data_IF_495678548779
#
_entry.id   IF_495678548779
#
_cell.length_a   1.000
_cell.length_b   1.000
_cell.length_c   1.000
_cell.angle_alpha   90.00
_cell.angle_beta   90.00
_cell.angle_gamma   90.00
#
_symmetry.space_group_name_H-M   'P 1'
#
loop_
_entity.id
_entity.type
_entity.pdbx_description
1 polymer ?
#
# COMPACT_ATOMS: atom_id res chain seq x y z
N UNK A 1 55.86 -1.48 52.00
CA UNK A 1 55.87 -0.26 51.07
C UNK A 1 54.71 -1.12 49.47
N UNK A 2 54.12 -0.44 49.49
CA UNK A 2 52.32 -1.14 48.95
C UNK A 2 51.12 0.05 49.48
N UNK A 3 51.30 1.15 49.26
CA UNK A 3 50.25 2.50 49.64
C UNK A 3 50.62 3.23 48.41
N UNK A 4 51.30 3.75 47.69
CA UNK A 4 51.42 4.70 46.29
C UNK A 4 50.53 3.98 45.05
N UNK A 5 51.17 2.58 44.94
CA UNK A 5 50.48 1.87 43.38
C UNK A 5 48.65 1.72 43.81
N UNK A 6 48.32 1.58 44.91
CA UNK A 6 47.12 1.65 45.20
C UNK A 6 46.19 2.65 45.23
N UNK A 7 46.68 3.81 45.63
CA UNK A 7 46.07 4.82 45.28
C UNK A 7 45.79 5.48 43.70
N UNK A 8 46.84 5.20 42.88
CA UNK A 8 47.12 5.57 41.86
C UNK A 8 46.18 4.61 41.27
N UNK A 9 45.81 3.35 41.31
CA UNK A 9 44.62 2.44 40.75
C UNK A 9 43.13 2.93 41.00
N UNK A 10 42.95 3.61 42.27
CA UNK A 10 41.64 4.01 43.09
C UNK A 10 41.61 5.01 41.93
N UNK A 11 42.74 5.98 41.38
CA UNK A 11 42.39 6.90 40.52
C UNK A 11 41.63 6.98 39.37
N UNK A 12 42.90 6.34 38.78
CA UNK A 12 42.23 5.14 37.41
C UNK A 12 41.26 4.66 37.23
N UNK A 13 40.22 4.05 38.54
CA UNK A 13 39.28 3.37 38.12
C UNK A 13 37.96 4.68 38.56
N UNK A 14 38.27 5.55 39.54
CA UNK A 14 37.69 6.65 39.65
C UNK A 14 37.18 7.63 38.49
N UNK A 15 38.19 8.13 37.71
CA UNK A 15 38.59 8.48 36.74
C UNK A 15 37.63 7.86 34.85
N UNK A 16 37.67 6.24 35.23
CA UNK A 16 36.92 5.63 34.14
C UNK A 16 35.50 5.86 34.33
N UNK A 17 35.07 5.60 36.36
CA UNK A 17 33.31 5.68 36.21
C UNK A 17 33.02 7.35 36.47
N UNK A 18 34.17 8.28 36.06
CA UNK A 18 33.32 9.55 35.85
C UNK A 18 33.78 10.25 34.41
N UNK A 19 34.29 9.14 33.60
CA UNK A 19 35.03 9.38 32.22
C UNK A 19 33.42 8.92 31.40
N UNK A 20 32.85 7.57 32.02
CA UNK A 20 31.71 6.77 31.52
C UNK A 20 30.15 7.75 32.09
N UNK A 21 30.40 8.67 33.19
CA UNK A 21 28.82 9.46 33.23
C UNK A 21 29.31 10.59 32.97
N UNK A 22 29.45 11.15 31.80
CA UNK A 22 28.78 12.26 30.88
C UNK A 22 27.15 11.11 29.97
N UNK A 23 26.85 10.83 30.60
CA UNK A 23 25.01 10.53 29.69
C UNK A 23 24.52 11.86 30.29
N UNK A 24 23.91 12.71 29.65
CA UNK A 24 23.03 13.52 30.05
C UNK A 24 21.64 12.36 29.61
N UNK A 25 20.94 11.94 30.83
CA UNK A 25 19.84 11.72 31.00
C UNK A 25 18.86 12.09 29.77
N UNK A 26 18.63 11.12 28.59
CA UNK A 26 17.63 10.61 27.66
C UNK A 26 16.23 11.85 27.32
N UNK A 27 16.98 12.71 27.03
CA UNK A 27 15.79 14.21 26.22
C UNK A 27 15.95 14.50 24.95
N UNK A 28 17.19 14.05 24.46
CA UNK A 28 17.31 13.97 22.95
C UNK A 28 16.39 13.13 21.79
N UNK A 29 16.33 12.03 22.60
CA UNK A 29 15.85 11.07 21.40
C UNK A 29 14.06 11.55 21.14
N UNK A 30 13.19 11.38 22.24
CA UNK A 30 12.14 12.68 21.88
C UNK A 30 12.20 14.07 21.14
N UNK A 31 13.38 14.82 21.15
CA UNK A 31 13.39 15.74 20.55
C UNK A 31 13.49 15.64 18.99
N UNK A 32 14.15 14.82 18.27
CA UNK A 32 14.74 14.50 16.92
C UNK A 32 13.81 13.42 16.97
N UNK A 33 12.86 12.77 16.98
CA UNK A 33 11.78 11.88 17.20
C UNK A 33 10.56 13.03 16.94
N UNK A 34 10.60 13.99 17.79
CA UNK A 34 9.60 14.95 17.28
C UNK A 34 9.54 15.94 16.03
N UNK A 35 10.78 16.20 15.57
CA UNK A 35 11.39 17.27 14.70
C UNK A 35 11.41 16.55 13.50
N UNK A 36 11.14 15.32 13.68
CA UNK A 36 11.13 14.41 12.28
C UNK A 36 9.32 14.02 12.07
N UNK A 37 8.75 13.60 12.86
CA UNK A 37 7.39 13.73 12.72
C UNK A 37 6.58 14.96 12.24
N UNK A 38 6.97 15.99 12.55
CA UNK A 38 6.49 17.04 12.29
C UNK A 38 7.16 17.31 10.91
N UNK A 39 8.14 17.06 10.89
CA UNK A 39 8.91 17.17 9.13
C UNK A 39 8.45 16.33 7.98
N UNK A 40 8.14 15.38 8.93
CA UNK A 40 7.08 13.98 7.73
C UNK A 40 5.43 14.39 7.55
N UNK A 41 5.12 15.13 8.35
CA UNK A 41 3.77 15.94 8.12
C UNK A 41 3.62 17.04 6.83
N UNK A 42 4.47 17.89 6.91
CA UNK A 42 4.98 19.04 6.03
C UNK A 42 5.15 18.50 4.65
N UNK A 43 5.87 17.67 4.77
CA UNK A 43 6.19 17.12 3.50
C UNK A 43 4.42 16.26 2.77
N UNK A 44 4.37 15.63 3.87
CA UNK A 44 3.04 15.04 3.10
C UNK A 44 2.19 16.38 2.77
N UNK A 45 2.12 17.38 3.32
CA UNK A 45 0.72 18.05 3.09
C UNK A 45 1.44 19.10 1.78
N UNK A 46 2.81 19.03 1.75
CA UNK A 46 3.62 19.84 0.27
C UNK A 46 3.06 18.68 -0.66
N UNK A 47 3.11 17.28 -0.81
CA UNK A 47 2.79 16.47 -1.76
C UNK A 47 1.20 16.39 -2.16
N UNK A 48 0.64 17.04 -1.10
CA UNK A 48 -1.00 16.93 -1.29
C UNK A 48 -1.28 18.47 -2.26
N UNK A 49 -0.12 19.44 -2.37
CA UNK A 49 -0.56 20.45 -2.23
C UNK A 49 -0.45 21.04 -3.30
N UNK A 50 0.93 20.20 -3.71
CA UNK A 50 1.76 20.25 -5.08
C UNK A 50 0.77 20.66 -6.64
N UNK A 51 1.48 21.62 -7.17
CA UNK A 51 0.21 22.82 -8.14
C UNK A 51 0.27 22.07 -9.51
N UNK A 52 1.25 21.53 -10.11
CA UNK A 52 1.26 21.12 -11.27
C UNK A 52 -0.25 20.36 -11.90
N UNK A 53 -0.92 19.43 -10.98
CA UNK A 53 -1.52 18.89 -11.47
C UNK A 53 -3.37 19.07 -11.13
N UNK A 54 -3.46 20.53 -10.19
CA UNK A 54 -4.28 20.67 -9.18
C UNK A 54 -5.62 20.77 -10.06
N UNK A 55 -5.97 21.32 -11.27
CA UNK A 55 -6.72 21.95 -11.99
C UNK A 55 -7.75 20.41 -12.22
N UNK A 56 -6.91 19.57 -13.34
CA UNK A 56 -7.55 18.14 -13.79
C UNK A 56 -8.01 17.15 -12.28
N UNK A 57 -7.07 17.28 -11.67
CA UNK A 57 -7.23 16.19 -9.80
C UNK A 57 -8.71 17.06 -9.36
N UNK A 58 -8.98 18.46 -9.21
CA UNK A 58 -9.98 18.77 -8.91
C UNK A 58 -11.42 18.56 -9.86
N UNK A 59 -11.17 18.97 -11.24
CA UNK A 59 -12.23 18.40 -12.46
C UNK A 59 -12.85 17.11 -11.77
N UNK A 60 -11.88 15.99 -11.79
CA UNK A 60 -12.00 14.95 -11.74
C UNK A 60 -13.02 14.43 -10.44
N UNK A 61 -12.12 15.12 -9.21
CA UNK A 61 -12.71 15.31 -7.98
C UNK A 61 -14.16 15.48 -7.80
N UNK A 62 -14.53 16.79 -8.00
CA UNK A 62 -15.65 17.66 -8.42
C UNK A 62 -17.01 16.53 -8.93
N UNK A 63 -16.02 15.68 -10.12
CA UNK A 63 -16.93 14.69 -10.78
C UNK A 63 -17.38 13.08 -10.08
N UNK A 64 -16.17 12.78 -9.00
CA UNK A 64 -16.53 12.39 -8.17
C UNK A 64 -17.09 12.10 -6.96
N UNK A 65 -17.36 13.58 -6.42
CA UNK A 65 -17.99 13.97 -5.55
C UNK A 65 -20.20 14.39 -5.88
N UNK A 66 -19.84 14.74 -7.53
CA UNK A 66 -21.20 15.16 -7.68
C UNK A 66 -21.85 13.22 -7.99
N UNK A 67 -21.37 12.46 -7.99
CA UNK A 67 -21.82 10.86 -8.51
C UNK A 67 -21.95 10.01 -7.47
N UNK A 68 -21.08 10.26 -6.35
CA UNK A 68 -21.08 9.43 -5.15
C UNK A 68 -22.46 10.34 -4.38
N UNK A 69 -22.30 11.71 -4.80
CA UNK A 69 -24.24 12.25 -3.49
C UNK A 69 -25.50 11.35 -4.67
N UNK A 70 -25.54 10.80 -6.17
CA UNK A 70 -26.52 10.16 -6.54
C UNK A 70 -26.54 8.86 -6.26
N UNK A 71 -25.75 8.53 -5.16
CA UNK A 71 -25.61 6.87 -4.92
C UNK A 71 -26.51 6.66 -3.55
N UNK A 72 -27.55 6.48 -3.64
CA UNK A 72 -28.41 5.84 -2.47
C UNK A 72 -28.29 4.37 -2.38
N UNK A 73 -27.31 3.65 -1.67
CA UNK A 73 -27.45 2.60 -1.20
C UNK A 73 -25.97 1.84 -0.80
N UNK A 74 -26.13 0.50 -0.37
CA UNK A 74 -24.69 -0.48 0.41
C UNK A 74 -23.96 -0.91 -0.82
N UNK A 75 -23.60 -0.57 -1.91
CA UNK A 75 -23.08 -0.94 -2.91
C UNK A 75 -21.70 -1.50 -2.49
N UNK A 76 -21.11 -2.59 -3.03
CA UNK A 76 -20.08 -2.65 -2.69
C UNK A 76 -18.93 -2.22 -3.80
N UNK A 77 -17.89 -1.53 -2.90
CA UNK A 77 -16.76 -1.02 -3.81
C UNK A 77 -16.12 -1.40 -5.41
N UNK A 78 -16.44 -2.45 -5.69
CA UNK A 78 -16.47 -2.75 -7.04
C UNK A 78 -17.60 -2.29 -8.00
N UNK A 79 -18.46 -2.04 -7.47
CA UNK A 79 -19.60 -1.92 -8.03
C UNK A 79 -19.71 -0.54 -7.93
N UNK A 80 -19.93 0.38 -7.14
CA UNK A 80 -19.41 1.81 -7.34
C UNK A 80 -17.84 2.27 -7.80
N UNK A 81 -17.04 1.95 -8.37
CA UNK A 81 -16.49 1.70 -9.07
C UNK A 81 -16.69 1.79 -10.65
N UNK A 82 -17.49 0.53 -10.91
CA UNK A 82 -17.96 0.55 -12.12
C UNK A 82 -19.22 1.89 -12.53
N UNK A 83 -19.92 1.77 -11.75
CA UNK A 83 -20.56 2.86 -11.58
C UNK A 83 -20.28 4.32 -11.90
N UNK A 84 -19.42 4.63 -11.16
CA UNK A 84 -18.29 5.81 -11.80
C UNK A 84 -17.78 6.15 -13.35
N UNK A 85 -17.25 4.78 -13.20
CA UNK A 85 -16.69 5.17 -14.71
C UNK A 85 -17.43 4.94 -15.86
N UNK A 86 -18.84 4.52 -15.55
CA UNK A 86 -19.59 5.05 -16.58
C UNK A 86 -20.44 5.87 -16.42
N UNK A 87 -20.61 6.99 -15.58
CA UNK A 87 -20.95 8.32 -15.62
C UNK A 87 -20.04 9.02 -15.59
N UNK A 88 -18.77 8.76 -15.47
CA UNK A 88 -17.44 9.39 -16.52
C UNK A 88 -17.45 9.46 -17.89
N UNK A 89 -17.87 8.64 -18.31
CA UNK A 89 -17.80 8.66 -19.70
C UNK A 89 -19.48 8.94 -20.50
N UNK A 90 -19.98 8.96 -20.05
CA UNK A 90 -21.24 9.65 -20.14
C UNK A 90 -21.20 11.18 -20.26
N UNK A 91 -20.34 11.72 -19.12
CA UNK A 91 -19.74 13.21 -19.19
C UNK A 91 -18.37 13.67 -19.98
N UNK A 92 -18.49 12.36 -21.38
CA UNK A 92 -17.25 12.51 -22.08
C UNK A 92 -15.60 12.40 -21.62
N UNK A 93 -15.34 11.96 -20.11
CA UNK A 93 -14.18 11.98 -19.71
C UNK A 93 -13.68 10.36 -20.21
N UNK A 94 -12.35 10.47 -20.54
CA UNK A 94 -11.99 8.89 -20.91
C UNK A 94 -11.55 8.41 -19.51
N UNK A 95 -12.33 7.48 -19.03
CA UNK A 95 -12.42 7.04 -18.11
C UNK A 95 -12.09 5.40 -17.62
N UNK A 96 -11.63 5.01 -17.10
CA UNK A 96 -11.75 3.46 -17.05
C UNK A 96 -11.40 2.25 -15.83
N UNK A 97 -12.12 1.29 -16.12
CA UNK A 97 -11.25 0.49 -14.53
C UNK A 97 -10.19 -0.42 -14.82
N UNK A 98 -9.26 0.01 -13.52
CA UNK A 98 -7.77 -0.58 -13.70
C UNK A 98 -7.74 -1.78 -12.87
N UNK A 99 -7.45 -2.80 -13.01
CA UNK A 99 -6.76 -4.14 -12.17
C UNK A 99 -5.73 -4.40 -12.50
N UNK A 100 -5.30 -4.25 -11.35
CA UNK A 100 -3.83 -5.09 -11.02
C UNK A 100 -3.71 -6.38 -10.52
N UNK A 101 -2.19 -7.11 -10.72
CA UNK A 101 -2.33 -8.32 -10.19
C UNK A 101 -0.66 -8.60 -10.16
N UNK A 102 -0.65 -8.78 -8.86
CA UNK A 102 1.33 -9.01 -9.11
C UNK A 102 1.32 -10.54 -8.00
N UNK A 103 2.38 -11.31 -9.09
CA UNK A 103 2.48 -12.02 -8.57
C UNK A 103 3.41 -12.19 -6.90
N UNK A 104 3.46 -13.50 -6.54
CA UNK A 104 4.67 -13.85 -5.72
C UNK A 104 6.04 -13.67 -5.57
N UNK A 105 6.68 -12.81 -4.66
CA UNK A 105 8.09 -12.49 -4.97
C UNK A 105 8.96 -12.68 -3.27
N UNK A 106 9.95 -12.50 -3.41
CA UNK A 106 10.83 -12.17 -1.80
C UNK A 106 10.34 -11.30 -1.51
N UNK A 107 9.58 -11.55 -0.28
CA UNK A 107 8.89 -10.91 0.36
C UNK A 107 7.63 -10.10 0.17
N UNK A 108 7.25 -10.37 -0.54
CA UNK A 108 5.90 -9.42 -1.73
C UNK A 108 4.62 -10.51 -1.65
N UNK A 109 3.78 -11.13 -0.90
CA UNK A 109 3.21 -12.01 -1.31
C UNK A 109 1.82 -11.32 -2.85
N UNK A 110 1.50 -12.39 -3.50
CA UNK A 110 0.68 -12.07 -4.09
C UNK A 110 -0.38 -11.27 -4.19
N UNK A 111 -1.39 -10.46 -4.92
CA UNK A 111 -2.40 -9.45 -4.33
C UNK A 111 -2.62 -8.90 -5.68
N UNK A 112 -4.51 -8.57 -5.62
CA UNK A 112 -4.80 -7.64 -6.44
C UNK A 112 -5.43 -6.79 -5.94
N UNK A 113 -5.63 -5.97 -6.75
CA UNK A 113 -6.23 -4.31 -5.98
C UNK A 113 -6.76 -3.46 -7.68
N UNK A 114 -8.00 -2.65 -6.99
CA UNK A 114 -8.99 -2.20 -8.41
C UNK A 114 -8.77 -0.84 -7.78
N UNK A 115 -8.98 0.21 -8.65
CA UNK A 115 -8.39 1.28 -8.99
C UNK A 115 -9.32 1.93 -10.32
N UNK A 116 -9.81 3.33 -10.12
CA UNK A 116 -10.46 4.00 -11.73
C UNK A 116 -8.91 4.99 -12.15
N UNK A 117 -8.86 4.64 -13.23
CA UNK A 117 -7.84 5.26 -14.20
C UNK A 117 -8.84 6.46 -15.25
N UNK A 118 -8.36 7.86 -15.24
CA UNK A 118 -8.74 9.12 -15.98
C UNK A 118 -7.57 9.27 -16.41
N UNK A 119 -7.74 9.36 -17.87
CA UNK A 119 -6.55 10.02 -19.33
C UNK A 119 -7.16 11.55 -19.55
N UNK A 120 -6.38 12.93 -19.08
CA UNK A 120 -6.43 14.04 -19.59
C UNK A 120 -5.86 14.07 -21.06
N UNK A 121 -7.00 14.46 -21.47
CA UNK A 121 -6.46 15.03 -22.92
C UNK A 121 -6.42 16.50 -22.49
N UNK A 122 -5.38 16.97 -21.99
CA UNK A 122 -5.09 18.20 -22.53
C UNK A 122 -4.45 19.17 -23.42
N UNK A 123 -4.50 20.35 -24.58
CA UNK A 123 -3.99 21.10 -25.71
C UNK A 123 -2.53 21.00 -25.21
N UNK A 124 -2.06 20.81 -23.70
CA UNK A 124 -0.88 21.73 -23.20
C UNK A 124 0.24 20.30 -23.32
N UNK A 125 -0.53 18.46 -23.00
CA UNK A 125 -0.46 17.61 -23.21
C UNK A 125 -0.32 16.72 -24.38
N UNK A 126 -0.24 17.23 -25.13
CA UNK A 126 -0.47 16.64 -27.52
C UNK A 126 0.38 15.82 -27.27
N UNK A 127 1.67 15.46 -26.83
CA UNK A 127 2.40 14.28 -26.91
C UNK A 127 2.77 13.34 -25.87
N UNK A 128 2.35 13.80 -25.13
CA UNK A 128 2.18 12.90 -23.69
C UNK A 128 0.80 12.77 -22.67
N UNK A 129 -0.35 12.21 -22.90
CA UNK A 129 -1.48 12.22 -21.94
C UNK A 129 -1.50 11.98 -20.93
N UNK A 130 -2.13 12.40 -19.76
CA UNK A 130 -1.88 12.82 -18.16
C UNK A 130 -2.83 11.77 -17.58
N UNK A 131 -2.03 11.15 -17.09
CA UNK A 131 -2.96 9.60 -15.94
C UNK A 131 -2.89 9.59 -14.70
N UNK A 132 -4.04 10.01 -14.60
CA UNK A 132 -4.85 10.43 -12.96
C UNK A 132 -5.18 8.82 -12.44
N UNK A 133 -4.79 8.53 -11.35
CA UNK A 133 -5.23 7.25 -10.89
C UNK A 133 -6.13 7.84 -9.68
N UNK A 134 -7.12 7.16 -9.40
CA UNK A 134 -8.55 7.93 -8.50
C UNK A 134 -8.65 6.50 -8.32
N UNK A 135 -8.42 6.83 -6.55
CA UNK A 135 -8.89 5.69 -5.62
C UNK A 135 -10.16 6.29 -4.64
N UNK A 136 -11.13 5.40 -5.19
CA UNK A 136 -12.58 6.34 -3.72
C UNK A 136 -12.37 5.88 -1.94
N UNK A 137 -11.59 4.45 -1.99
CA UNK A 137 -10.94 4.08 -0.62
C UNK A 137 -9.65 4.19 0.02
N UNK A 138 -8.62 5.62 -0.44
CA UNK A 138 -7.53 5.43 -0.37
C UNK A 138 -6.71 5.73 1.04
N UNK A 139 -7.52 6.42 1.75
CA UNK A 139 -7.35 6.21 3.20
C UNK A 139 -7.49 4.88 3.95
N UNK A 140 -8.57 4.24 3.79
CA UNK A 140 -8.32 2.88 4.48
C UNK A 140 -8.02 1.87 4.08
N UNK A 141 -6.80 1.97 3.49
CA UNK A 141 -5.42 1.60 2.82
C UNK A 141 -4.41 1.61 3.50
N UNK A 142 -4.17 2.77 4.25
CA UNK A 142 -3.12 3.06 5.25
C UNK A 142 -3.54 2.27 6.55
N UNK A 143 -4.47 2.19 7.02
CA UNK A 143 -5.16 1.92 8.13
C UNK A 143 -4.02 0.68 9.00
N UNK A 144 -3.71 0.93 10.14
CA UNK A 144 -2.77 0.09 11.35
C UNK A 144 -3.74 -0.22 12.20
N UNK A 145 -3.76 -1.41 12.77
CA UNK A 145 -4.28 -1.85 14.68
C UNK A 145 -4.08 -0.70 15.68
N UNK A 146 -3.09 -0.71 15.61
CA UNK A 146 -2.62 0.18 16.38
C UNK A 146 -1.10 1.27 16.22
N UNK A 147 -1.80 2.09 15.35
CA UNK A 147 -1.11 3.76 15.05
C UNK A 147 -0.39 4.06 16.20
N UNK A 148 0.57 4.54 15.99
CA UNK A 148 0.90 5.99 17.02
C UNK A 148 0.42 7.36 16.87
N UNK A 149 0.77 7.76 17.29
CA UNK A 149 -0.37 9.38 17.60
C UNK A 149 0.21 10.23 16.25
N UNK A 150 1.51 10.61 16.01
CA UNK A 150 1.97 10.45 14.60
C UNK A 150 1.59 9.78 13.69
N UNK A 151 1.24 8.83 13.24
CA UNK A 151 0.91 7.68 12.31
C UNK A 151 -0.40 8.03 12.05
N UNK A 152 -1.12 8.31 13.04
CA UNK A 152 -2.66 8.89 13.27
C UNK A 152 -2.76 10.05 12.62
N UNK A 153 -1.77 10.83 12.85
CA UNK A 153 -2.09 12.52 12.07
C UNK A 153 -1.60 12.80 10.59
N UNK A 154 -0.94 12.02 10.32
CA UNK A 154 -0.58 11.65 8.71
C UNK A 154 -1.73 11.13 8.36
N UNK A 155 -2.09 9.59 8.95
CA UNK A 155 -3.43 9.30 7.65
C UNK A 155 -4.37 9.89 7.84
N UNK A 156 -4.86 10.81 8.71
CA UNK A 156 -5.92 11.64 9.07
C UNK A 156 -5.63 12.32 8.23
N UNK A 157 -4.42 13.11 7.90
CA UNK A 157 -4.46 14.20 7.04
C UNK A 157 -4.92 14.11 5.12
N UNK A 158 -4.83 12.42 5.04
CA UNK A 158 -4.47 11.52 3.58
C UNK A 158 -6.38 12.39 3.44
N UNK A 159 -6.49 12.60 2.04
CA UNK A 159 -7.48 12.45 1.34
C UNK A 159 -8.67 10.79 1.59
N UNK A 160 -9.79 11.08 1.93
CA UNK A 160 -10.61 9.55 1.19
C UNK A 160 -10.72 9.46 0.12
N UNK A 161 -10.97 10.09 -0.84
CA UNK A 161 -10.63 10.12 -2.31
C UNK A 161 -9.23 10.55 -2.76
N UNK A 162 -8.38 9.42 -2.99
CA UNK A 162 -7.64 9.83 -4.38
C UNK A 162 -7.70 10.23 -5.51
N UNK A 163 -7.26 11.33 -5.37
CA UNK A 163 -7.42 11.93 -7.16
C UNK A 163 -5.70 12.35 -7.32
N UNK A 164 -5.05 11.85 -8.44
CA UNK A 164 -3.79 12.43 -8.50
C UNK A 164 -2.53 11.54 -9.64
N UNK A 165 -1.51 11.80 -9.93
CA UNK A 165 -0.44 11.41 -10.70
C UNK A 165 0.40 10.49 -9.90
N UNK A 166 0.62 9.51 -10.76
CA UNK A 166 1.48 8.32 -10.04
C UNK A 166 2.47 8.92 -9.29
N UNK A 167 3.01 9.96 -9.86
CA UNK A 167 4.65 10.16 -9.01
C UNK A 167 3.80 10.65 -7.97
N UNK A 168 2.70 11.62 -7.59
CA UNK A 168 2.24 11.96 -6.20
C UNK A 168 1.90 10.94 -5.52
N UNK A 169 1.55 9.80 -5.73
CA UNK A 169 1.01 8.38 -5.27
C UNK A 169 2.53 7.49 -5.18
N UNK A 170 3.34 7.76 -5.63
CA UNK A 170 4.43 6.97 -5.45
C UNK A 170 5.22 7.95 -3.67
N UNK A 171 5.41 9.48 -3.88
CA UNK A 171 5.41 10.06 -2.77
C UNK A 171 4.79 9.64 -1.55
N UNK A 172 3.65 9.74 -1.65
CA UNK A 172 2.76 9.37 -0.66
C UNK A 172 2.59 7.95 -0.07
N UNK A 173 2.75 6.81 -1.00
CA UNK A 173 3.51 5.72 -0.57
C UNK A 173 4.27 5.64 0.18
N UNK A 174 5.77 6.07 -0.48
CA UNK A 174 6.86 5.95 0.29
C UNK A 174 7.07 6.80 1.71
N UNK A 175 6.55 8.00 2.00
CA UNK A 175 6.13 8.57 3.28
C UNK A 175 5.41 7.54 4.16
N UNK A 176 4.61 7.28 3.90
CA UNK A 176 3.28 6.49 4.18
C UNK A 176 4.18 4.82 4.89
N UNK A 177 4.71 4.59 4.07
CA UNK A 177 5.15 2.71 4.21
C UNK A 177 6.15 3.18 5.19
N UNK A 178 7.14 4.27 5.66
CA UNK A 178 8.14 4.19 6.31
C UNK A 178 7.78 4.80 7.87
N UNK A 179 6.90 5.48 8.07
CA UNK A 179 6.16 6.29 9.36
C UNK A 179 5.27 4.89 9.88
N UNK A 180 4.78 4.01 8.47
CA UNK A 180 4.04 2.69 9.32
C UNK A 180 5.32 1.79 9.80
N UNK A 181 6.34 1.84 9.37
CA UNK A 181 6.93 1.01 10.15
C UNK A 181 8.00 1.47 10.91
N UNK A 182 7.87 2.43 11.16
CA UNK A 182 8.35 3.29 12.72
C UNK A 182 7.21 3.17 13.67
N UNK A 183 5.96 3.19 13.39
CA UNK A 183 4.45 2.87 13.87
C UNK A 183 4.89 1.28 14.95
N UNK A 184 4.68 0.57 13.81
CA UNK A 184 4.41 -1.10 13.72
C UNK A 184 5.86 -1.06 15.29
N UNK A 185 7.49 -0.85 14.65
CA UNK A 185 8.21 -1.28 15.43
C UNK A 185 8.21 -0.36 17.33
N UNK A 186 7.76 0.94 17.17
CA UNK A 186 7.68 1.55 17.75
C UNK A 186 6.86 0.84 19.15
N UNK A 187 5.57 0.26 18.31
CA UNK A 187 4.58 -0.43 19.32
C UNK A 187 4.50 -2.16 19.32
N UNK A 188 6.03 -2.53 18.73
CA UNK A 188 6.27 -3.80 19.36
C UNK A 188 5.86 -4.91 18.41
N UNK A 189 5.05 -4.33 16.98
CA UNK A 189 4.52 -5.08 16.22
C UNK A 189 6.09 -5.11 14.75
N UNK A 190 5.50 -6.42 14.22
CA UNK A 190 6.58 -7.14 13.37
C UNK A 190 5.88 -6.36 12.25
N UNK A 191 6.76 -5.41 10.87
CA UNK A 191 6.03 -4.99 9.84
C UNK A 191 5.10 -6.16 8.68
N UNK A 192 4.15 -6.55 8.58
CA UNK A 192 3.81 -7.35 7.70
C UNK A 192 4.44 -7.11 6.31
N UNK A 193 4.44 -7.90 5.23
CA UNK A 193 4.56 -7.49 4.16
C UNK A 193 3.82 -6.68 3.06
N UNK A 194 2.45 -6.69 3.46
CA UNK A 194 1.74 -5.57 2.74
C UNK A 194 1.87 -4.28 2.91
N UNK A 195 2.78 -4.07 4.22
CA UNK A 195 2.97 -2.49 4.74
C UNK A 195 4.45 -2.24 4.34
N UNK A 196 4.99 -3.18 3.41
CA UNK A 196 5.95 -2.47 2.48
C UNK A 196 5.67 -1.55 1.50
N UNK A 197 6.91 -0.72 1.00
CA UNK A 197 6.70 0.26 -0.50
C UNK A 197 6.36 -0.56 -1.33
N UNK A 198 7.19 -1.28 -1.98
CA UNK A 198 6.95 -2.36 -2.75
C UNK A 198 5.81 -2.63 -2.82
N UNK A 199 5.42 -3.77 -1.49
CA UNK A 199 3.89 -4.20 -2.06
C UNK A 199 2.74 -2.96 -2.24
N UNK A 200 2.88 -1.62 -1.71
CA UNK A 200 1.53 -1.01 -1.81
C UNK A 200 1.80 -0.32 -2.94
N UNK A 201 2.85 -0.16 -3.68
CA UNK A 201 3.33 0.39 -4.97
C UNK A 201 2.57 -0.41 -5.67
N UNK A 202 2.99 -2.01 -6.11
CA UNK A 202 2.35 -3.09 -6.64
C UNK A 202 1.24 -2.81 -6.49
N UNK A 203 -0.03 -2.70 -6.16
CA UNK A 203 -1.62 -2.20 -5.70
C UNK A 203 -1.83 -1.32 -7.01
N UNK A 204 -1.11 -0.38 -7.33
CA UNK A 204 -1.48 0.81 -8.38
C UNK A 204 -0.68 1.17 -9.65
N UNK A 205 0.92 0.32 -9.24
CA UNK A 205 1.85 0.96 -10.59
C UNK A 205 1.93 -0.40 -11.39
N UNK A 206 1.72 -2.21 -11.04
CA UNK A 206 1.56 -3.01 -11.46
C UNK A 206 1.02 -2.86 -12.86
N UNK A 207 1.41 -3.44 -13.96
CA UNK A 207 0.20 -3.65 -15.12
C UNK A 207 -1.00 -4.17 -14.72
N UNK A 208 -1.66 -2.71 -15.69
CA UNK A 208 -2.99 -2.93 -15.36
C UNK A 208 -3.56 -3.74 -16.62
N UNK A 209 -4.64 -4.64 -16.15
CA UNK A 209 -5.22 -5.56 -17.41
C UNK A 209 -6.64 -4.44 -17.34
N UNK A 210 -6.41 -3.47 -18.25
CA UNK A 210 -7.76 -2.91 -18.62
C UNK A 210 -8.49 -3.73 -19.44
N UNK A 211 -9.75 -3.96 -19.51
CA UNK A 211 -10.61 -4.92 -20.46
C UNK A 211 -10.84 -3.66 -21.69
N UNK A 212 -10.67 -2.61 -21.72
CA UNK A 212 -11.50 -1.54 -22.84
C UNK A 212 -10.24 -0.63 -23.61
N UNK A 213 -8.79 -0.87 -23.46
CA UNK A 213 -7.88 -0.08 -24.34
C UNK A 213 -6.51 -1.15 -24.23
N UNK A 214 -6.40 -2.38 -25.24
CA UNK A 214 -5.27 -2.38 -25.32
C UNK A 214 -5.11 -2.48 -26.99
N UNK A 215 -4.11 -1.12 -26.82
CA UNK A 215 -3.70 -0.54 -28.65
C UNK A 215 -2.74 -1.04 -28.79
N UNK A 216 -1.73 -2.33 -28.44
CA UNK A 216 -1.08 -3.13 -28.62
C UNK A 216 -0.68 -4.82 -28.67
N UNK A 217 -1.53 -5.28 -29.11
CA UNK A 217 -0.84 -6.55 -29.64
C UNK A 217 -2.19 -7.60 -30.89
N UNK A 218 -1.52 -6.79 -31.65
CA UNK A 218 -1.36 -6.93 -33.25
C UNK A 218 0.04 -6.94 -33.95
N UNK A 219 0.16 -8.89 -33.73
CA UNK A 219 1.48 -9.10 -34.14
C UNK A 219 1.50 -10.53 -34.32
N UNK A 220 1.31 -10.27 -35.92
CA UNK A 220 1.35 -11.53 -37.19
C UNK A 220 1.93 -12.98 -36.32
N UNK A 221 1.33 -13.93 -36.34
CA UNK A 221 1.78 -15.60 -36.32
C UNK A 221 2.40 -15.62 -37.89
N UNK A 222 3.64 -15.49 -37.71
CA UNK A 222 4.30 -16.30 -38.79
C UNK A 222 5.26 -17.60 -38.19
N UNK A 223 5.09 -18.69 -38.57
CA UNK A 223 5.79 -19.98 -37.75
C UNK A 223 6.85 -19.86 -38.91
N UNK A 224 8.10 -19.65 -38.71
CA UNK A 224 9.61 -20.79 -39.09
C UNK A 224 9.75 -20.86 -37.54
N UNK A 225 10.57 -21.88 -37.34
CA UNK A 225 11.35 -22.47 -35.85
C UNK A 225 12.48 -22.56 -35.81
N UNK A 226 12.50 -23.18 -34.49
CA UNK A 226 14.17 -23.46 -34.20
C UNK A 226 15.28 -22.72 -33.56
N UNK A 227 15.64 -23.18 -32.37
CA UNK A 227 16.84 -23.44 -31.25
C UNK A 227 17.01 -22.18 -31.01
N UNK A 228 16.70 -22.22 -29.06
CA UNK A 228 17.55 -21.96 -28.03
C UNK A 228 18.80 -20.75 -28.20
N UNK A 229 18.32 -19.39 -26.93
CA UNK A 229 19.08 -19.78 -25.76
C UNK A 229 18.75 -18.45 -25.08
N UNK A 230 18.79 -18.53 -23.72
CA UNK A 230 18.90 -17.18 -23.01
C UNK A 230 17.24 -16.12 -22.77
N UNK A 231 16.71 -16.92 -20.90
CA UNK A 231 16.40 -15.19 -20.29
C UNK A 231 15.01 -14.73 -20.22
N UNK A 232 13.99 -15.26 -20.86
CA UNK A 232 12.88 -14.42 -20.78
C UNK A 232 11.45 -14.98 -19.21
N UNK A 233 11.27 -14.72 -18.74
CA UNK A 233 10.22 -14.82 -17.73
C UNK A 233 8.70 -14.81 -18.75
N UNK A 234 8.55 -15.66 -18.75
CA UNK A 234 7.06 -15.97 -19.60
C UNK A 234 5.89 -15.93 -18.45
N UNK A 235 5.49 -14.80 -18.73
CA UNK A 235 4.33 -14.34 -18.15
C UNK A 235 2.81 -15.07 -17.78
N UNK A 236 2.83 -15.98 -17.49
CA UNK A 236 1.22 -16.71 -17.34
C UNK A 236 0.26 -15.96 -17.17
N UNK A 237 -0.84 -15.75 -17.80
CA UNK A 237 -2.22 -15.68 -17.73
C UNK A 237 -2.46 -16.22 -16.12
N UNK A 238 -2.63 -15.26 -15.21
CA UNK A 238 -3.15 -16.01 -14.02
C UNK A 238 -4.79 -16.29 -13.97
N UNK A 239 -5.52 -17.46 -14.18
CA UNK A 239 -6.66 -17.75 -14.16
C UNK A 239 -7.25 -18.07 -12.45
N UNK A 240 -8.01 -17.68 -11.54
CA UNK A 240 -8.32 -18.02 -10.67
C UNK A 240 -8.74 -19.68 -10.37
N UNK A 241 -8.29 -20.31 -9.36
CA UNK A 241 -8.62 -21.82 -9.39
C UNK A 241 -10.33 -22.03 -9.43
N UNK A 242 -11.27 -22.50 -9.95
CA UNK A 242 -12.24 -22.98 -9.76
C UNK A 242 -13.06 -24.27 -8.55
N UNK A 243 -12.90 -23.43 -7.27
CA UNK A 243 -13.32 -24.85 -6.24
C UNK A 243 -14.52 -25.87 -6.97
N UNK A 244 -14.31 -26.29 -7.02
CA UNK A 244 -15.46 -27.54 -7.58
C UNK A 244 -15.71 -28.15 -6.39
N UNK A 245 -17.16 -28.06 -5.47
CA UNK A 245 -17.76 -28.44 -4.63
C UNK A 245 -18.14 -30.16 -5.17
N UNK A 246 -16.77 -31.04 -4.56
CA UNK A 246 -17.62 -32.43 -4.92
C UNK A 246 -17.84 -33.29 -3.24
N UNK A 247 -19.62 -33.14 -3.86
CA UNK A 247 -20.37 -33.79 -2.88
C UNK A 247 -19.92 -35.42 -3.19
N UNK A 248 -19.12 -36.05 -2.57
CA UNK A 248 -18.89 -37.41 -2.77
C UNK A 248 -19.66 -38.21 -1.76
N UNK A 249 -21.11 -38.73 -2.28
CA UNK A 249 -21.97 -39.62 -0.94
C UNK A 249 -20.87 -41.06 -0.46
N UNK A 250 -21.49 -40.59 0.24
CA UNK A 250 -20.84 -41.54 1.67
C UNK A 250 -20.86 -42.95 1.41
N UNK A 251 -20.18 -44.40 0.90
CA UNK A 251 -20.31 -45.30 0.82
C UNK A 251 -19.62 -46.14 1.75
N UNK A 252 -19.64 -46.67 3.19
CA UNK A 252 -19.80 -47.95 3.56
C UNK A 252 -18.04 -48.24 4.71
N UNK A 253 -18.29 -47.91 5.39
CA UNK A 253 -17.42 -48.97 6.31
C UNK A 253 -16.10 -48.05 7.25
N UNK A 254 -16.28 -48.29 9.05
CA UNK A 254 -15.48 -48.53 10.00
C UNK A 254 -13.97 -48.03 10.06
N UNK A 255 -13.87 -47.34 10.97
CA UNK A 255 -12.72 -47.85 11.88
C UNK A 255 -12.06 -46.38 12.96
N UNK A 256 -12.21 -46.70 14.04
CA UNK A 256 -11.49 -45.94 14.97
C UNK A 256 -11.62 -44.17 15.56
N UNK A 257 -12.43 -43.89 16.50
CA UNK A 257 -12.31 -44.04 17.61
C UNK A 257 -11.71 -42.71 18.02
N UNK A 258 -12.84 -41.27 18.03
CA UNK A 258 -13.47 -40.92 19.56
C UNK A 258 -11.86 -40.24 20.45
N UNK A 259 -12.06 -39.38 20.73
CA UNK A 259 -11.61 -38.50 21.99
C UNK A 259 -11.97 -37.16 21.76
N UNK A 260 -12.31 -36.00 22.56
CA UNK A 260 -12.53 -34.75 22.37
C UNK A 260 -14.42 -34.38 22.23
N UNK A 261 -14.86 -34.91 23.03
CA UNK A 261 -16.21 -34.26 23.01
C UNK A 261 -16.21 -33.60 24.36
N UNK A 262 -16.87 -32.04 24.48
CA UNK A 262 -17.03 -31.20 25.55
C UNK A 262 -16.10 -30.15 25.73
N UNK A 263 -16.35 -29.07 25.71
CA UNK A 263 -16.22 -27.64 26.13
C UNK A 263 -17.21 -26.84 25.33
N UNK A 264 -18.36 -26.60 25.86
CA UNK A 264 -19.38 -25.90 25.78
C UNK A 264 -18.80 -24.35 26.49
N UNK A 265 -18.61 -23.31 25.38
CA UNK A 265 -18.78 -22.07 25.55
C UNK A 265 -20.26 -21.71 25.83
N UNK A 266 -20.14 -21.34 27.17
CA UNK A 266 -21.04 -20.38 27.78
C UNK A 266 -20.91 -18.53 27.53
N UNK A 267 -21.59 -18.11 26.85
CA UNK A 267 -21.19 -16.97 26.87
C UNK A 267 -22.54 -16.15 27.70
N UNK A 268 -21.48 -14.98 28.19
CA UNK A 268 -22.08 -13.90 28.83
C UNK A 268 -21.19 -12.88 28.21
#
# INVERSE_FOLDING_TARGET
MGSLEEDELVKMVQDFIESESTSPTNSTSSNCHALNHRTQYFILQDILRSEYDKEDEAKVVNYVLKYMRDIEGTEKPTSLSRRLVMKMKMDSLNASLCQTSWATSSGCPAGGYEYIQVITEDENYANNPMRLIVDIDFRSQFELARPTQHYKELTDSLPVIFVGTENKLCKIISLLCSAAKQSLREKGLHVPPWRTTSYMQSKWLSRCHNKEHDPTSKGRENNIGAKNDGTGCIIGKWVPPSVKNNKREIGGGSGLSSQFSNIGINCW
#
